data_IF_926838193788
#
_entry.id   IF_926838193788
#
_cell.length_a   1.000
_cell.length_b   1.000
_cell.length_c   1.000
_cell.angle_alpha   90.00
_cell.angle_beta   90.00
_cell.angle_gamma   90.00
#
_symmetry.space_group_name_H-M   'P 1'
#
loop_
_entity.id
_entity.type
_entity.pdbx_description
1 polymer ?
#
# COMPACT_ATOMS: atom_id res chain seq x y z
N UNK A 1 -17.22 1.14 -3.63
CA UNK A 1 -16.57 2.00 -4.99
C UNK A 1 -15.12 1.28 -5.71
N UNK A 2 -16.17 0.87 -7.04
CA UNK A 2 -15.19 0.40 -8.28
C UNK A 2 -13.95 0.66 -8.40
N UNK A 3 -12.78 -0.15 -8.12
CA UNK A 3 -11.39 0.48 -8.45
C UNK A 3 -11.58 1.13 -10.17
N UNK A 4 -10.73 2.26 -10.00
CA UNK A 4 -10.96 3.30 -11.64
C UNK A 4 -10.25 2.19 -12.54
N UNK A 5 -9.40 0.69 -12.27
CA UNK A 5 -9.00 0.25 -13.42
C UNK A 5 -9.49 -1.18 -12.81
N UNK A 6 -10.71 -1.56 -12.42
CA UNK A 6 -10.94 -3.04 -12.74
C UNK A 6 -11.41 -3.53 -13.70
N UNK A 7 -11.54 -2.69 -14.64
CA UNK A 7 -11.96 -2.90 -16.07
C UNK A 7 -11.33 -3.66 -16.64
N UNK A 8 -9.58 -3.42 -16.47
CA UNK A 8 -8.52 -4.69 -16.66
C UNK A 8 -8.65 -5.84 -16.61
N UNK A 9 -9.32 -6.12 -15.78
CA UNK A 9 -9.57 -7.45 -14.87
C UNK A 9 -10.43 -8.50 -15.92
N UNK A 10 -10.86 -7.83 -16.72
CA UNK A 10 -11.87 -8.23 -17.94
C UNK A 10 -10.49 -9.05 -18.90
N UNK A 11 -9.38 -8.64 -19.07
CA UNK A 11 -8.47 -9.27 -19.70
C UNK A 11 -8.13 -10.33 -19.03
N UNK A 12 -8.27 -11.90 -19.58
CA UNK A 12 -7.69 -13.20 -18.66
C UNK A 12 -6.34 -12.97 -18.27
N UNK A 13 -5.40 -12.68 -18.62
CA UNK A 13 -3.49 -12.62 -17.93
C UNK A 13 -3.89 -11.70 -17.33
N UNK A 14 -4.24 -10.67 -17.69
CA UNK A 14 -4.10 -9.98 -16.13
C UNK A 14 -4.96 -9.58 -14.99
N UNK A 15 -5.98 -10.89 -15.09
CA UNK A 15 -6.59 -11.06 -14.26
C UNK A 15 -5.97 -12.07 -13.28
N UNK A 16 -5.29 -13.39 -14.27
CA UNK A 16 -4.34 -13.94 -13.54
C UNK A 16 -3.67 -14.11 -13.10
N UNK A 17 -2.43 -12.93 -13.24
CA UNK A 17 -1.63 -12.05 -12.37
C UNK A 17 -1.94 -11.44 -11.54
N UNK A 18 -3.28 -10.55 -11.56
CA UNK A 18 -3.80 -10.36 -10.19
C UNK A 18 -4.14 -11.24 -9.07
N UNK A 19 -5.28 -12.26 -9.70
CA UNK A 19 -5.30 -12.95 -8.54
C UNK A 19 -4.03 -14.16 -8.12
N UNK A 20 -2.81 -14.35 -8.84
CA UNK A 20 -1.81 -14.61 -8.40
C UNK A 20 -1.16 -13.67 -7.11
N UNK A 21 -1.03 -12.29 -7.57
CA UNK A 21 -0.32 -11.43 -6.48
C UNK A 21 -1.51 -10.93 -5.12
N UNK A 22 -2.67 -11.55 -5.54
CA UNK A 22 -3.64 -11.69 -4.44
C UNK A 22 -3.43 -12.70 -3.39
N UNK A 23 -3.14 -13.60 -3.56
CA UNK A 23 -2.77 -14.58 -3.21
C UNK A 23 -1.77 -15.17 -1.90
N UNK A 24 -0.79 -13.45 -2.27
CA UNK A 24 -0.12 -13.17 -1.07
C UNK A 24 -0.18 -11.99 -0.45
N UNK A 25 -0.68 -11.10 -1.69
CA UNK A 25 -1.33 -10.07 -0.76
C UNK A 25 -2.03 -9.26 -1.56
N UNK A 26 -3.99 -8.86 -0.76
CA UNK A 26 -4.62 -7.83 -1.85
C UNK A 26 -4.32 -6.71 -2.02
N UNK A 27 -3.90 -6.33 -1.27
CA UNK A 27 -3.03 -4.83 -1.08
C UNK A 27 -1.92 -4.30 -2.40
N UNK A 28 -1.21 -5.43 -2.25
CA UNK A 28 0.19 -5.58 -3.82
C UNK A 28 -1.00 -5.48 -5.24
N UNK A 29 -1.72 -6.66 -4.62
CA UNK A 29 -2.51 -6.77 -6.31
C UNK A 29 -2.83 -5.55 -6.80
N UNK A 30 -3.85 -4.89 -5.69
CA UNK A 30 -4.84 -3.53 -5.84
C UNK A 30 -3.61 -2.47 -6.55
N UNK A 31 -2.61 -2.17 -5.45
CA UNK A 31 -1.86 -1.22 -6.00
C UNK A 31 -1.20 -1.61 -7.48
N UNK A 32 -0.68 -2.63 -7.48
CA UNK A 32 -0.34 -3.10 -9.05
C UNK A 32 -0.86 -3.08 -10.28
N UNK A 33 -2.44 -3.19 -9.52
CA UNK A 33 -3.30 -3.18 -11.06
C UNK A 33 -3.81 -2.00 -11.09
N UNK A 34 -3.66 -0.42 -10.37
CA UNK A 34 -3.96 0.50 -10.42
C UNK A 34 -2.76 1.06 -11.18
N UNK A 35 -0.89 0.97 -10.45
CA UNK A 35 -0.31 1.70 -11.24
C UNK A 35 -0.13 0.90 -12.82
N UNK A 36 -0.27 -0.29 -13.53
CA UNK A 36 -0.43 -0.28 -14.56
C UNK A 36 -1.21 0.20 -15.43
N UNK A 37 -2.27 -0.02 -14.85
CA UNK A 37 -3.48 0.61 -15.53
C UNK A 37 -2.84 2.27 -15.48
N UNK A 38 -2.54 3.45 -14.89
CA UNK A 38 -2.50 4.43 -14.56
C UNK A 38 -1.30 5.00 -15.58
N UNK A 39 -0.25 4.11 -15.81
CA UNK A 39 1.00 3.79 -16.85
C UNK A 39 0.40 3.68 -17.49
N UNK A 40 -0.33 3.12 -18.45
CA UNK A 40 -1.43 2.93 -19.78
C UNK A 40 -2.10 3.64 -20.01
N UNK A 41 -2.68 4.80 -19.61
CA UNK A 41 -3.63 5.57 -19.51
C UNK A 41 -2.15 7.06 -19.88
N UNK A 42 -1.51 7.05 -18.88
CA UNK A 42 -0.51 8.02 -19.15
C UNK A 42 0.41 8.02 -20.39
N UNK A 43 0.43 6.57 -21.09
CA UNK A 43 1.48 6.58 -22.58
C UNK A 43 0.85 5.99 -23.53
N UNK A 44 -0.73 6.40 -23.39
CA UNK A 44 -1.30 5.73 -24.45
C UNK A 44 -1.19 4.17 -24.99
N UNK A 45 -0.92 3.36 -23.85
CA UNK A 45 -0.48 2.19 -24.22
C UNK A 45 -1.86 1.35 -23.38
N UNK A 46 -1.57 -0.18 -23.38
CA UNK A 46 -2.71 -1.22 -22.74
C UNK A 46 -1.16 -2.46 -22.31
N UNK A 47 -1.72 -3.47 -21.29
CA UNK A 47 -0.96 -4.07 -20.65
C UNK A 47 -0.79 -5.45 -22.05
N UNK A 48 -1.06 -5.41 -22.81
CA UNK A 48 -0.93 -6.47 -24.08
C UNK A 48 0.24 -5.82 -24.47
N UNK A 49 0.06 -4.13 -25.67
CA UNK A 49 0.86 -3.57 -26.06
C UNK A 49 2.35 -3.31 -25.40
N UNK A 50 2.43 -3.44 -24.18
CA UNK A 50 3.42 -3.41 -23.43
C UNK A 50 4.41 -4.62 -23.86
N UNK A 51 3.72 -5.75 -23.32
CA UNK A 51 4.45 -7.08 -23.68
C UNK A 51 5.43 -6.77 -25.09
N UNK A 52 4.46 -6.53 -25.92
CA UNK A 52 4.98 -7.13 -27.83
C UNK A 52 6.18 -6.14 -27.56
N UNK A 53 6.05 -4.74 -26.61
CA UNK A 53 7.76 -4.32 -26.89
C UNK A 53 8.81 -3.84 -26.02
N UNK A 54 8.55 -4.84 -24.75
CA UNK A 54 9.02 -4.81 -23.72
C UNK A 54 10.59 -5.29 -23.89
N UNK A 55 10.73 -5.61 -24.63
CA UNK A 55 12.51 -6.30 -25.31
C UNK A 55 13.36 -5.36 -25.75
N UNK A 56 12.54 -4.11 -26.51
CA UNK A 56 13.08 -3.50 -27.26
C UNK A 56 13.99 -2.10 -26.47
N UNK A 57 14.97 -1.72 -26.96
CA UNK A 57 15.78 -0.32 -26.84
C UNK A 57 14.53 1.04 -26.71
N UNK A 58 13.51 1.01 -27.87
CA UNK A 58 12.52 1.92 -27.41
C UNK A 58 11.80 1.95 -26.38
N UNK A 59 11.16 1.09 -25.82
CA UNK A 59 10.44 0.81 -24.40
C UNK A 59 11.60 1.13 -23.61
N UNK A 60 12.82 0.86 -23.37
CA UNK A 60 13.40 1.49 -21.92
C UNK A 60 13.82 2.73 -22.19
N UNK A 61 13.98 3.32 -23.31
CA UNK A 61 14.03 4.51 -23.51
C UNK A 61 12.99 5.70 -23.52
N UNK A 62 11.44 5.15 -23.88
CA UNK A 62 10.37 5.79 -23.35
C UNK A 62 9.77 5.24 -21.65
N UNK A 63 10.31 4.09 -21.27
CA UNK A 63 10.20 4.55 -19.58
C UNK A 63 11.25 5.13 -19.08
N UNK A 64 12.42 5.72 -19.59
CA UNK A 64 13.16 7.04 -19.45
C UNK A 64 12.68 8.09 -18.98
N UNK A 65 11.85 8.39 -20.28
CA UNK A 65 11.10 9.36 -20.56
C UNK A 65 9.81 10.04 -19.66
N UNK A 66 9.44 8.91 -19.94
CA UNK A 66 8.57 8.86 -18.69
C UNK A 66 9.07 9.36 -17.72
N UNK A 67 10.12 8.58 -16.97
CA UNK A 67 10.76 9.18 -15.69
C UNK A 67 11.13 10.59 -15.62
N UNK A 68 11.78 11.11 -16.41
CA UNK A 68 12.38 12.48 -16.42
C UNK A 68 10.84 13.34 -16.70
N UNK A 69 9.79 13.27 -17.61
CA UNK A 69 8.68 13.70 -17.50
C UNK A 69 7.87 14.09 -15.89
N UNK A 70 7.93 12.91 -15.31
CA UNK A 70 7.46 12.91 -14.20
C UNK A 70 8.13 13.55 -13.26
N UNK A 71 9.54 13.59 -13.37
CA UNK A 71 10.51 14.29 -12.00
C UNK A 71 10.61 15.58 -12.28
N UNK A 72 10.04 15.90 -14.04
CA UNK A 72 10.00 17.28 -14.19
C UNK A 72 8.29 17.93 -13.52
N UNK A 73 7.74 16.98 -13.42
CA UNK A 73 6.47 17.53 -12.66
C UNK A 73 6.31 17.22 -11.53
N UNK A 74 7.60 17.27 -10.54
CA UNK A 74 7.82 17.49 -9.25
C UNK A 74 6.96 16.18 -8.81
N UNK A 75 7.41 15.15 -9.59
CA UNK A 75 6.33 13.67 -8.55
C UNK A 75 7.98 13.07 -7.73
N UNK A 76 7.64 12.48 -6.51
CA UNK A 76 8.81 11.62 -5.53
C UNK A 76 9.02 10.51 -5.97
N UNK A 77 10.51 10.36 -6.22
CA UNK A 77 11.44 9.52 -6.83
C UNK A 77 10.96 7.79 -6.17
N UNK A 78 10.47 7.93 -4.76
CA UNK A 78 9.50 6.59 -4.57
C UNK A 78 8.33 6.22 -4.85
N UNK A 79 7.73 7.75 -5.34
CA UNK A 79 6.15 7.50 -6.33
C UNK A 79 6.54 6.69 -7.64
N UNK A 80 7.93 7.31 -8.40
CA UNK A 80 8.00 6.72 -9.54
C UNK A 80 8.65 5.22 -9.62
N UNK A 81 9.26 4.59 -8.47
CA UNK A 81 9.33 3.39 -8.22
C UNK A 81 8.55 2.82 -8.42
N UNK A 82 7.18 3.03 -7.88
CA UNK A 82 6.23 2.39 -8.00
C UNK A 82 5.69 1.59 -9.30
N UNK A 83 5.77 2.41 -10.19
CA UNK A 83 5.57 2.37 -11.96
C UNK A 83 6.62 1.00 -12.45
N UNK A 84 8.22 1.29 -11.94
CA UNK A 84 9.46 0.38 -12.08
C UNK A 84 9.02 -1.47 -11.58
N UNK A 85 8.36 -1.01 -10.22
CA UNK A 85 8.16 -2.32 -9.75
C UNK A 85 7.22 -3.44 -10.83
N UNK A 86 5.48 -2.35 -10.36
CA UNK A 86 4.97 -2.84 -10.98
C UNK A 86 4.68 -3.47 -12.49
N UNK A 87 5.56 -2.64 -13.42
CA UNK A 87 5.87 -3.24 -14.66
C UNK A 87 6.85 -4.48 -14.67
N UNK A 88 7.85 -4.49 -13.88
CA UNK A 88 8.40 -5.64 -13.90
C UNK A 88 7.95 -6.85 -12.79
N UNK A 89 6.83 -6.79 -12.46
CA UNK A 89 6.22 -7.74 -11.58
C UNK A 89 5.14 -8.19 -13.20
N UNK A 90 4.07 -7.11 -13.28
CA UNK A 90 3.89 -7.48 -14.98
C UNK A 90 4.63 -8.40 -16.06
N UNK A 91 5.66 -7.91 -16.27
CA UNK A 91 6.64 -8.54 -17.73
C UNK A 91 7.11 -9.75 -17.21
N UNK A 92 7.57 -10.21 -15.63
CA UNK A 92 7.91 -11.41 -15.38
C UNK A 92 7.16 -12.16 -15.39
N UNK A 93 5.68 -11.72 -14.85
CA UNK A 93 4.66 -12.77 -14.88
C UNK A 93 4.32 -13.55 -16.31
N UNK A 94 4.62 -12.58 -17.22
CA UNK A 94 4.18 -13.12 -18.39
C UNK A 94 5.56 -13.56 -19.25
N UNK A 95 6.63 -14.49 -18.72
CA UNK A 95 7.81 -14.75 -19.06
C UNK A 95 8.97 -13.99 -19.63
N UNK A 96 9.05 -12.64 -19.11
CA UNK A 96 9.72 -11.23 -19.87
C UNK A 96 10.83 -11.42 -18.93
N UNK A 97 11.99 -11.53 -18.61
CA UNK A 97 12.66 -10.97 -17.67
C UNK A 97 13.49 -9.67 -18.44
N UNK A 98 12.82 -8.23 -18.31
CA UNK A 98 13.53 -7.30 -18.56
C UNK A 98 13.86 -6.48 -17.35
N UNK A 99 15.44 -6.21 -17.57
CA UNK A 99 15.59 -5.32 -16.51
C UNK A 99 15.65 -4.34 -16.43
N UNK A 100 14.30 -3.38 -16.47
CA UNK A 100 14.51 -2.05 -16.57
C UNK A 100 15.51 -1.04 -15.64
N UNK A 101 17.35 -0.99 -16.39
CA UNK A 101 18.13 -0.29 -15.75
C UNK A 101 17.91 1.04 -16.13
N UNK A 102 16.95 1.49 -15.25
CA UNK A 102 16.63 3.33 -15.05
C UNK A 102 16.61 3.78 -14.11
N UNK A 103 17.54 4.87 -13.24
CA UNK A 103 18.13 5.51 -12.32
C UNK A 103 16.99 6.41 -12.10
N UNK A 104 16.40 6.54 -10.90
CA UNK A 104 15.16 7.38 -10.51
C UNK A 104 15.80 8.07 -9.20
N UNK A 105 15.63 9.71 -9.56
CA UNK A 105 16.33 10.40 -8.15
C UNK A 105 15.56 9.98 -6.95
N UNK A 106 16.22 10.12 -6.02
CA UNK A 106 15.43 9.83 -4.73
C UNK A 106 14.52 8.35 -4.58
N UNK A 107 14.76 7.79 -5.45
CA UNK A 107 13.92 6.18 -5.23
C UNK A 107 13.61 5.71 -3.95
N UNK A 108 14.47 6.10 -2.82
CA UNK A 108 14.33 5.69 -1.46
C UNK A 108 14.24 6.93 -0.25
N UNK A 109 13.74 7.91 -1.05
CA UNK A 109 13.25 8.79 -0.24
C UNK A 109 11.53 9.35 0.16
N UNK A 110 11.49 9.25 0.92
CA UNK A 110 10.34 9.61 2.19
C UNK A 110 9.78 10.53 2.46
N UNK A 111 9.60 11.80 1.30
CA UNK A 111 9.12 13.38 1.62
C UNK A 111 8.19 13.84 1.73
N UNK A 112 7.21 12.79 2.16
CA UNK A 112 6.20 13.12 2.88
C UNK A 112 5.78 12.83 4.57
N UNK A 113 7.15 12.12 5.00
CA UNK A 113 6.96 12.07 6.14
C UNK A 113 8.45 12.60 6.84
N UNK A 114 8.99 13.54 6.32
CA UNK A 114 10.26 14.26 6.21
C UNK A 114 10.04 15.19 7.36
N UNK A 115 8.49 15.94 7.65
CA UNK A 115 8.49 16.77 8.58
C UNK A 115 7.59 16.68 9.57
N UNK A 116 7.17 14.95 9.55
CA UNK A 116 6.21 14.22 10.74
C UNK A 116 7.00 14.18 11.73
N UNK A 117 6.30 14.66 12.69
CA UNK A 117 6.51 14.73 14.04
C UNK A 117 5.64 14.17 15.09
N UNK A 118 6.61 13.23 16.20
CA UNK A 118 5.59 12.70 17.09
C UNK A 118 5.07 13.92 18.19
N UNK A 119 3.38 13.88 18.54
CA UNK A 119 2.31 14.68 19.00
C UNK A 119 3.48 14.44 20.25
N UNK A 120 3.24 15.84 21.26
CA UNK A 120 3.28 15.90 22.51
C UNK A 120 2.15 15.10 23.25
N UNK A 121 2.63 15.02 24.70
CA UNK A 121 1.48 15.09 25.39
C UNK A 121 0.16 15.61 25.58
N UNK A 122 0.34 16.77 25.89
CA UNK A 122 -0.53 17.98 25.14
C UNK A 122 -0.77 17.80 24.50
N UNK A 123 -0.62 17.70 22.90
CA UNK A 123 -0.96 17.79 21.52
C UNK A 123 -1.76 15.81 21.72
N UNK A 124 -1.54 14.87 22.31
CA UNK A 124 -2.39 13.66 22.41
C UNK A 124 -3.27 13.88 23.14
N UNK A 125 -3.51 14.41 24.39
CA UNK A 125 -4.69 14.77 25.21
C UNK A 125 -5.67 15.22 24.70
N UNK A 126 -5.09 16.48 23.80
CA UNK A 126 -6.03 17.06 22.74
C UNK A 126 -7.40 15.92 21.78
N UNK A 127 -5.83 15.50 20.99
CA UNK A 127 -6.78 14.49 20.18
C UNK A 127 -7.98 13.51 21.01
N UNK A 128 -7.19 12.90 22.07
CA UNK A 128 -8.32 12.34 22.70
C UNK A 128 -9.57 12.69 23.33
N UNK A 129 -9.38 13.57 23.86
CA UNK A 129 -10.23 14.54 24.03
C UNK A 129 -11.53 14.76 23.46
N UNK A 130 -11.33 14.81 22.06
CA UNK A 130 -11.81 15.46 20.93
C UNK A 130 -12.12 13.78 20.05
N UNK A 131 -12.18 13.10 20.07
CA UNK A 131 -12.17 12.04 19.47
C UNK A 131 -13.68 11.21 20.37
N UNK A 132 -14.28 10.26 19.44
CA UNK A 132 -15.61 9.39 19.73
C UNK A 132 -14.54 8.18 20.65
N UNK A 133 -15.44 7.77 21.22
CA UNK A 133 -15.35 6.46 22.26
C UNK A 133 -14.42 5.46 21.65
N UNK A 134 -14.65 4.80 20.09
CA UNK A 134 -14.16 3.87 19.34
C UNK A 134 -12.77 4.64 19.37
N UNK A 135 -12.75 5.47 18.81
CA UNK A 135 -11.29 6.63 17.96
C UNK A 135 -10.42 6.55 19.29
N UNK A 136 -11.13 7.06 20.54
CA UNK A 136 -9.89 7.04 21.91
C UNK A 136 -9.27 5.43 21.80
N UNK A 137 -9.92 4.56 21.89
CA UNK A 137 -9.53 3.47 22.40
C UNK A 137 -8.43 2.97 21.26
N UNK A 138 -8.80 3.21 19.57
CA UNK A 138 -7.81 2.76 18.55
C UNK A 138 -6.38 3.86 19.08
N UNK A 139 -6.68 5.08 19.44
CA UNK A 139 -5.47 5.81 19.56
C UNK A 139 -4.75 5.80 20.60
N UNK A 140 -5.74 5.24 21.73
CA UNK A 140 -4.53 4.85 22.79
C UNK A 140 -3.92 3.69 22.87
N UNK A 141 -3.71 2.51 22.15
CA UNK A 141 -3.78 1.31 21.58
C UNK A 141 -2.73 1.80 20.46
N UNK A 142 -2.59 2.74 19.59
CA UNK A 142 -1.38 2.65 18.69
C UNK A 142 -0.58 3.67 20.00
N UNK A 143 -0.42 4.93 20.96
CA UNK A 143 0.11 5.63 21.51
C UNK A 143 0.74 5.19 22.52
N UNK A 144 -0.07 3.92 23.35
CA UNK A 144 0.85 3.41 24.29
C UNK A 144 1.40 2.26 24.40
N UNK A 145 0.82 1.54 23.37
CA UNK A 145 1.60 0.32 22.53
C UNK A 145 2.48 0.47 21.73
N UNK A 146 2.61 1.02 20.62
CA UNK A 146 3.18 0.94 19.33
C UNK A 146 2.43 0.07 18.26
N UNK A 147 1.57 -0.31 18.79
CA UNK A 147 1.08 -1.39 17.62
C UNK A 147 0.65 -0.71 16.00
N UNK A 148 1.05 -0.97 15.55
CA UNK A 148 0.63 -0.66 14.45
C UNK A 148 -0.92 -0.35 13.49
N UNK A 149 -1.55 0.77 12.72
CA UNK A 149 -2.99 0.64 12.71
C UNK A 149 -3.55 -0.63 12.09
N UNK A 150 -2.43 -1.27 10.96
CA UNK A 150 -3.03 -2.00 10.16
C UNK A 150 -3.01 -3.87 11.09
N UNK A 151 -2.89 -3.74 12.16
CA UNK A 151 -2.60 -4.47 13.84
C UNK A 151 -4.10 -4.02 14.29
N UNK A 152 -4.38 -3.30 14.40
CA UNK A 152 -5.81 -2.90 14.94
C UNK A 152 -6.99 -3.35 14.00
N UNK A 153 -6.61 -3.72 12.69
CA UNK A 153 -7.45 -4.12 11.50
C UNK A 153 -6.94 -4.20 10.37
N UNK A 154 -7.09 -5.12 9.74
CA UNK A 154 -6.81 -5.75 8.04
C UNK A 154 -7.49 -4.92 7.24
N UNK A 155 -7.05 -4.90 6.20
CA UNK A 155 -7.61 -3.66 5.09
C UNK A 155 -8.42 -4.76 4.24
N UNK A 156 -9.09 -6.00 4.86
CA UNK A 156 -10.04 -6.54 4.09
C UNK A 156 -11.27 -6.24 5.32
N UNK A 157 -10.93 -6.24 6.64
CA UNK A 157 -11.62 -6.02 7.45
C UNK A 157 -12.01 -7.70 7.92
N UNK A 158 -11.04 -8.57 7.65
CA UNK A 158 -11.27 -10.01 8.11
C UNK A 158 -10.67 -10.52 9.65
N UNK A 159 -9.72 -9.72 9.81
CA UNK A 159 -8.35 -9.71 11.27
C UNK A 159 -8.35 -8.44 11.56
N UNK A 160 -7.76 -9.07 12.82
CA UNK A 160 -7.14 -7.58 13.92
C UNK A 160 -7.04 -8.20 15.41
N UNK A 161 -6.85 -7.03 16.09
CA UNK A 161 -6.81 -7.17 17.48
C UNK A 161 -8.55 -7.80 17.98
N UNK A 162 -8.84 -8.55 18.87
CA UNK A 162 -9.53 -9.39 19.78
C UNK A 162 -10.13 -8.74 21.23
N UNK A 163 -10.97 -9.03 21.39
CA UNK A 163 -10.94 -9.31 23.06
C UNK A 163 -10.14 -10.12 23.78
N UNK A 164 -10.30 -11.41 23.12
CA UNK A 164 -9.42 -12.34 23.46
C UNK A 164 -7.80 -12.24 23.57
N UNK A 165 -7.41 -11.58 22.96
CA UNK A 165 -6.06 -10.78 22.67
C UNK A 165 -5.73 -9.90 24.52
N UNK A 166 -6.88 -9.41 24.70
CA UNK A 166 -6.35 -9.10 26.60
C UNK A 166 -6.30 -10.00 27.18
N UNK A 167 -4.78 -10.59 27.84
CA UNK A 167 -5.16 -11.91 28.79
C UNK A 167 -5.90 -11.05 29.92
N UNK A 168 -5.83 -9.96 30.53
CA UNK A 168 -6.55 -9.30 31.37
C UNK A 168 -8.03 -9.03 31.25
N UNK A 169 -8.82 -9.37 29.88
CA UNK A 169 -9.95 -9.17 29.82
C UNK A 169 -10.84 -10.52 29.99
N UNK A 170 -11.98 -10.40 31.01
CA UNK A 170 -12.90 -11.63 30.99
C UNK A 170 -13.65 -11.07 30.46
N UNK A 171 -15.24 -12.38 29.95
CA UNK A 171 -15.92 -11.66 29.58
C UNK A 171 -17.28 -12.91 30.21
N UNK A 172 -17.87 -11.81 30.63
CA UNK A 172 -18.67 -12.07 31.84
C UNK A 172 -20.80 -12.04 31.02
N UNK A 173 -21.57 -12.89 31.73
CA UNK A 173 -23.06 -12.54 30.91
C UNK A 173 -23.88 -11.30 31.42
N UNK A 174 -22.97 -10.22 31.51
CA UNK A 174 -23.19 -9.20 32.27
C UNK A 174 -22.09 -7.61 31.34
N UNK A 175 -21.56 -8.08 30.49
CA UNK A 175 -20.45 -7.43 29.79
C UNK A 175 -18.97 -7.85 29.85
N UNK A 176 -17.62 -6.91 29.99
CA UNK A 176 -16.57 -7.09 29.87
C UNK A 176 -15.58 -6.49 31.16
N UNK A 177 -14.72 -7.31 31.84
CA UNK A 177 -14.45 -6.35 32.78
C UNK A 177 -12.46 -6.87 32.65
N UNK A 178 -11.80 -6.05 32.96
CA UNK A 178 -10.53 -6.02 32.84
C UNK A 178 -9.62 -6.18 34.08
N UNK A 179 -9.05 -7.21 34.40
CA UNK A 179 -8.77 -7.46 35.81
C UNK A 179 -7.18 -7.63 35.82
N UNK A 180 -6.72 -6.36 36.71
CA UNK A 180 -5.23 -6.02 36.63
C UNK A 180 -4.56 -7.22 36.96
N UNK A 181 -3.16 -7.73 36.06
CA UNK A 181 -2.43 -8.72 35.99
C UNK A 181 -1.15 -8.11 36.92
N UNK A 182 -0.73 -9.61 37.74
CA UNK A 182 0.02 -9.21 38.18
C UNK A 182 1.46 -8.51 37.64
N UNK A 183 1.75 -7.63 38.59
CA UNK A 183 2.93 -7.12 37.72
C UNK A 183 4.59 -8.41 37.31
N UNK A 184 4.62 -8.69 36.13
CA UNK A 184 5.91 -9.65 35.59
C UNK A 184 6.77 -8.57 36.17
#
# INVERSE_FOLDING_TARGET
MKAKYAQLLNDKDVKRWFDNLAAKSIVTATVYLRTLGYYCDLNGTDPKAILKVAKTKAFRDGFTDFIRRMEEEGKAGSYLSKFKKALNSWLSYNGLNVKLKVNIRGESETPTIASEKVPSKEELDRIIGMTTPRARVSISLMAFSGIRPHSLGSYDSSDGIRLGDFVEAEINGGGVEFCQGSPL
#
